data_IF_900289792851
#
_entry.id   IF_900289792851
#
_cell.length_a   1.000
_cell.length_b   1.000
_cell.length_c   1.000
_cell.angle_alpha   90.00
_cell.angle_beta   90.00
_cell.angle_gamma   90.00
#
_symmetry.space_group_name_H-M   'P 1'
#
loop_
_entity.id
_entity.type
_entity.pdbx_description
1 polymer ?
#
# COMPACT_ATOMS: atom_id res chain seq x y z
N UNK A 1 33.21 50.37 -41.67
CA UNK A 1 31.93 49.29 -41.96
C UNK A 1 32.29 48.52 -41.91
N UNK A 2 32.04 48.09 -39.97
CA UNK A 2 31.89 46.94 -39.67
C UNK A 2 30.80 45.88 -39.07
N UNK A 3 30.22 44.74 -39.41
CA UNK A 3 29.27 44.02 -40.10
C UNK A 3 29.82 43.08 -38.53
N UNK A 4 28.94 43.52 -37.35
CA UNK A 4 28.76 42.48 -36.05
C UNK A 4 28.05 41.59 -35.92
N UNK A 5 28.51 40.05 -36.42
CA UNK A 5 27.80 39.04 -36.56
C UNK A 5 27.08 38.68 -35.37
N UNK A 6 26.07 38.59 -34.63
CA UNK A 6 25.63 38.34 -33.29
C UNK A 6 25.04 36.68 -33.52
N UNK A 7 26.19 35.83 -32.72
CA UNK A 7 25.51 34.41 -33.03
C UNK A 7 24.93 34.18 -31.96
N UNK A 8 23.33 33.82 -32.02
CA UNK A 8 22.89 33.32 -30.60
C UNK A 8 23.07 32.05 -30.64
N UNK A 9 23.53 31.59 -29.33
CA UNK A 9 23.48 29.96 -29.01
C UNK A 9 22.46 29.91 -28.49
N UNK A 10 21.34 28.83 -29.13
CA UNK A 10 20.78 28.27 -28.56
C UNK A 10 20.51 27.29 -27.36
N UNK A 11 20.98 27.49 -26.64
CA UNK A 11 21.08 25.97 -25.13
C UNK A 11 20.10 25.27 -25.28
N UNK A 12 19.92 24.28 -26.02
CA UNK A 12 19.18 23.11 -25.77
C UNK A 12 19.05 22.21 -24.67
N UNK A 13 18.09 22.68 -23.33
CA UNK A 13 17.80 21.79 -22.30
C UNK A 13 17.00 20.72 -21.97
N UNK A 14 18.63 19.68 -22.30
CA UNK A 14 17.66 18.08 -22.38
C UNK A 14 17.23 17.89 -21.03
N UNK A 15 15.85 17.68 -20.72
CA UNK A 15 15.21 17.43 -19.57
C UNK A 15 15.59 15.76 -19.46
N UNK A 16 16.30 15.36 -19.11
CA UNK A 16 16.42 14.28 -19.00
C UNK A 16 15.75 13.36 -18.09
N UNK A 17 14.25 13.01 -18.76
CA UNK A 17 13.51 12.09 -17.70
C UNK A 17 14.50 10.92 -17.38
N UNK A 18 14.37 10.54 -16.11
CA UNK A 18 15.04 9.93 -15.14
C UNK A 18 13.90 8.85 -15.32
N UNK A 19 14.74 7.48 -15.50
CA UNK A 19 13.99 6.31 -15.86
C UNK A 19 12.68 6.22 -14.39
N UNK A 20 11.79 6.64 -14.23
CA UNK A 20 10.61 5.86 -12.69
C UNK A 20 11.22 4.65 -12.09
N UNK A 21 12.23 4.84 -10.96
CA UNK A 21 12.71 3.93 -10.44
C UNK A 21 11.26 3.30 -9.62
N UNK A 22 11.38 1.59 -9.65
CA UNK A 22 9.75 1.01 -9.06
C UNK A 22 9.84 1.37 -7.77
N UNK A 23 9.11 2.54 -7.45
CA UNK A 23 9.43 2.99 -6.02
C UNK A 23 8.04 2.65 -5.62
N UNK A 24 7.40 2.68 -4.05
CA UNK A 24 6.30 2.76 -3.86
C UNK A 24 5.45 4.68 -4.13
N UNK A 25 4.10 4.47 -4.06
CA UNK A 25 3.79 5.88 -4.73
C UNK A 25 4.43 6.89 -3.46
N UNK A 26 4.32 8.02 -3.43
CA UNK A 26 5.26 9.07 -2.44
C UNK A 26 4.12 9.76 -1.64
N UNK A 27 4.57 9.75 -0.88
CA UNK A 27 4.13 10.76 0.37
C UNK A 27 3.64 12.05 -0.30
N UNK A 28 2.00 12.16 0.35
CA UNK A 28 1.17 13.47 -0.45
C UNK A 28 0.67 13.25 -1.68
N UNK A 29 0.84 11.89 -2.25
CA UNK A 29 -0.50 11.88 -3.31
C UNK A 29 -1.30 11.15 -2.93
N UNK A 30 -2.59 11.14 -3.52
CA UNK A 30 -3.72 10.66 -3.32
C UNK A 30 -3.83 9.15 -3.61
N UNK A 31 -4.07 8.38 -2.89
CA UNK A 31 -4.51 6.90 -2.89
C UNK A 31 -5.42 6.73 -3.90
N UNK A 32 -4.96 5.88 -4.99
CA UNK A 32 -6.49 5.07 -5.66
C UNK A 32 -7.28 4.54 -5.36
N UNK A 33 -8.54 5.21 -5.56
CA UNK A 33 -9.53 4.69 -4.60
C UNK A 33 -10.27 3.09 -5.24
N UNK A 34 -10.65 2.33 -4.67
CA UNK A 34 -10.79 0.59 -5.24
C UNK A 34 -11.67 -0.03 -3.91
N UNK A 35 -12.84 -0.91 -4.86
CA UNK A 35 -13.26 -1.90 -3.66
C UNK A 35 -12.66 -3.28 -4.59
N UNK A 36 -12.53 -4.27 -3.97
CA UNK A 36 -12.00 -5.40 -4.19
C UNK A 36 -12.95 -6.57 -2.91
N UNK A 37 -12.57 -7.60 -3.39
CA UNK A 37 -13.49 -8.95 -2.58
C UNK A 37 -12.69 -9.22 -1.46
N UNK A 38 -13.28 -9.19 -0.46
CA UNK A 38 -12.17 -9.36 0.81
C UNK A 38 -12.68 -10.19 1.70
N UNK A 39 -11.88 -11.24 3.02
CA UNK A 39 -12.47 -11.60 4.03
C UNK A 39 -11.70 -11.21 5.21
N UNK A 40 -13.04 -11.52 6.32
CA UNK A 40 -12.26 -11.03 7.58
C UNK A 40 -12.66 -12.57 8.34
N UNK A 41 -12.12 -12.73 9.24
CA UNK A 41 -12.47 -14.27 10.05
C UNK A 41 -13.01 -15.61 8.86
N UNK A 42 -12.87 -15.63 7.63
CA UNK A 42 -13.30 -16.58 7.01
C UNK A 42 -14.97 -15.92 6.39
N UNK A 43 -14.97 -15.12 6.47
CA UNK A 43 -16.49 -14.42 6.46
C UNK A 43 -16.16 -13.34 4.72
N UNK A 44 -16.84 -13.31 3.74
CA UNK A 44 -16.98 -12.68 2.52
C UNK A 44 -17.73 -11.13 2.69
N UNK A 45 -17.03 -10.51 2.31
CA UNK A 45 -17.80 -9.31 2.33
C UNK A 45 -16.89 -7.97 1.24
N UNK A 46 -17.40 -6.73 0.46
CA UNK A 46 -16.99 -6.23 -0.54
C UNK A 46 -16.24 -4.91 0.64
N UNK A 47 -14.85 -4.97 0.29
CA UNK A 47 -13.67 -3.98 1.03
C UNK A 47 -13.88 -2.74 0.00
N UNK A 48 -14.50 -1.63 0.62
CA UNK A 48 -14.22 0.04 -0.41
C UNK A 48 -13.24 0.91 0.64
N UNK A 49 -12.13 1.19 -0.03
CA UNK A 49 -11.59 2.04 0.49
C UNK A 49 -11.87 3.22 0.45
N UNK A 50 -12.72 4.09 -0.15
CA UNK A 50 -13.62 5.06 0.36
C UNK A 50 -14.28 5.26 1.79
N UNK A 51 -14.92 3.94 1.62
CA UNK A 51 -15.98 3.92 2.84
C UNK A 51 -14.97 3.54 4.31
N UNK A 52 -13.81 3.04 4.49
CA UNK A 52 -12.85 2.63 5.18
C UNK A 52 -12.86 3.90 5.41
N UNK A 53 -11.97 4.86 5.11
CA UNK A 53 -11.57 6.59 5.07
C UNK A 53 -12.51 7.46 5.59
N UNK A 54 -13.88 7.04 5.54
CA UNK A 54 -15.14 7.67 6.15
C UNK A 54 -14.64 7.61 7.63
N UNK A 55 -14.27 6.10 8.15
CA UNK A 55 -14.23 5.67 9.30
C UNK A 55 -13.04 6.37 10.09
N UNK A 56 -12.13 6.15 9.04
CA UNK A 56 -10.75 6.59 9.57
C UNK A 56 -9.70 6.40 8.96
N UNK A 57 -8.00 6.63 9.10
CA UNK A 57 -7.05 6.50 8.32
C UNK A 57 -7.17 4.74 7.93
N UNK A 58 -6.47 4.21 6.78
CA UNK A 58 -6.45 2.87 6.32
C UNK A 58 -4.57 2.78 6.15
N UNK A 59 -4.57 1.59 6.72
CA UNK A 59 -3.25 1.00 6.99
C UNK A 59 -3.39 -0.22 5.47
N UNK A 60 -2.81 0.27 4.41
CA UNK A 60 -2.91 -0.55 3.22
C UNK A 60 -2.00 -1.48 2.99
N UNK A 61 -1.48 -2.87 3.31
CA UNK A 61 -0.27 -3.56 2.61
C UNK A 61 -0.65 -4.21 1.55
N UNK A 62 0.19 -4.31 0.79
CA UNK A 62 0.31 -5.58 -0.14
C UNK A 62 1.58 -6.22 0.17
N UNK A 63 1.04 -8.15 -0.08
CA UNK A 63 2.31 -9.13 0.09
C UNK A 63 1.69 -9.70 -0.99
N UNK A 64 3.57 -10.89 -1.06
CA UNK A 64 3.40 -11.15 -2.92
C UNK A 64 2.52 -12.36 -3.28
N UNK A 65 2.24 -13.02 -1.89
CA UNK A 65 1.55 -15.17 -1.92
C UNK A 65 1.24 -15.27 -0.38
N UNK A 66 -0.04 -15.21 -0.33
CA UNK A 66 -0.66 -16.31 0.87
C UNK A 66 -0.09 -17.53 1.34
N UNK A 67 0.45 -17.69 2.04
CA UNK A 67 1.25 -18.75 3.16
C UNK A 67 2.20 -19.04 2.64
N UNK A 68 2.96 -17.91 2.11
CA UNK A 68 4.43 -18.14 2.52
C UNK A 68 5.07 -17.95 3.48
N UNK A 69 6.17 -18.14 4.16
CA UNK A 69 6.48 -17.87 5.42
C UNK A 69 6.62 -16.76 5.74
N UNK A 70 7.47 -15.61 5.18
CA UNK A 70 7.19 -13.73 5.20
C UNK A 70 6.08 -13.28 5.32
N UNK A 71 5.12 -13.95 4.03
CA UNK A 71 3.71 -13.36 4.47
C UNK A 71 2.92 -13.53 5.44
N UNK A 72 3.34 -15.38 6.22
CA UNK A 72 2.51 -15.64 7.67
C UNK A 72 2.88 -14.94 8.34
N UNK A 73 4.49 -14.41 8.52
CA UNK A 73 4.83 -14.01 9.44
C UNK A 73 4.11 -12.29 9.59
N UNK A 74 4.60 -11.59 8.57
CA UNK A 74 4.13 -10.41 8.29
C UNK A 74 2.44 -10.25 8.55
N UNK A 75 1.95 -11.38 8.32
CA UNK A 75 0.37 -11.61 9.01
C UNK A 75 0.07 -11.44 10.20
N UNK A 76 1.01 -12.47 10.82
CA UNK A 76 0.97 -12.67 12.42
C UNK A 76 0.68 -10.98 12.84
N UNK A 77 1.91 -10.89 12.72
CA UNK A 77 2.59 -9.56 13.40
C UNK A 77 1.64 -8.05 13.28
N UNK A 78 0.70 -8.06 12.13
CA UNK A 78 -0.31 -7.27 11.88
C UNK A 78 -1.33 -7.61 13.04
N UNK A 79 -1.81 -8.77 12.58
CA UNK A 79 -2.93 -9.48 13.65
C UNK A 79 -2.66 -9.07 14.95
N UNK A 80 -1.26 -9.08 15.83
CA UNK A 80 -0.78 -8.76 16.93
C UNK A 80 -1.31 -7.35 17.14
N UNK A 81 -0.67 -6.71 16.22
CA UNK A 81 -0.71 -5.07 16.72
C UNK A 81 -2.23 -4.18 15.85
N UNK A 82 -3.07 -5.07 15.49
CA UNK A 82 -4.82 -4.68 15.41
C UNK A 82 -5.40 -4.30 16.32
N UNK A 83 -5.39 -4.80 17.30
CA UNK A 83 -5.68 -3.96 18.55
C UNK A 83 -5.13 -2.21 18.90
N UNK A 84 -4.37 -2.42 18.43
CA UNK A 84 -3.37 -0.72 18.72
C UNK A 84 -3.77 0.54 17.50
N UNK A 85 -4.13 -0.74 16.33
CA UNK A 85 -4.38 0.35 15.31
C UNK A 85 -5.97 0.50 15.30
N UNK A 86 -7.07 -0.43 15.77
CA UNK A 86 -8.14 0.34 16.09
C UNK A 86 -8.39 1.16 17.14
N UNK A 87 -7.67 1.10 18.36
CA UNK A 87 -7.92 2.11 19.21
C UNK A 87 -7.20 3.33 18.96
N UNK A 88 -6.76 3.59 17.80
CA UNK A 88 -6.17 4.90 16.98
C UNK A 88 -7.19 5.48 15.78
N UNK A 89 -8.29 4.63 16.09
CA UNK A 89 -9.33 4.70 14.29
C UNK A 89 -8.86 4.07 13.35
N UNK A 90 -7.83 2.92 13.27
CA UNK A 90 -7.09 2.92 11.91
C UNK A 90 -7.55 1.25 11.86
N UNK A 91 -7.94 1.08 10.01
CA UNK A 91 -8.60 0.27 9.81
C UNK A 91 -6.86 -0.65 8.92
N UNK A 92 -7.01 -1.69 9.48
CA UNK A 92 -6.18 -2.96 8.98
C UNK A 92 -6.56 -3.27 7.46
N UNK A 93 -6.03 -4.01 6.20
CA UNK A 93 -6.17 -4.67 5.20
C UNK A 93 -5.17 -4.65 4.22
N UNK A 94 -5.18 -6.04 4.10
CA UNK A 94 -4.09 -6.72 3.50
C UNK A 94 -4.14 -6.91 1.88
N UNK A 95 -4.10 -6.92 0.78
CA UNK A 95 -4.24 -6.94 -0.79
C UNK A 95 -3.09 -7.94 -1.22
N UNK A 96 -3.31 -9.16 -1.66
CA UNK A 96 -2.20 -10.10 -2.68
C UNK A 96 -3.05 -10.35 -4.19
N UNK A 97 -2.51 -10.98 -5.28
CA UNK A 97 -3.44 -11.36 -6.21
C UNK A 97 -4.08 -13.22 -6.14
N UNK A 98 -3.92 -13.64 -4.66
CA UNK A 98 -4.39 -15.05 -4.64
C UNK A 98 -6.23 -14.85 -4.62
N UNK A 99 -6.50 -15.58 -5.17
CA UNK A 99 -8.19 -16.49 -5.15
C UNK A 99 -8.58 -16.12 -4.13
N UNK A 100 -9.83 -15.64 -3.92
CA UNK A 100 -11.00 -15.96 -2.89
C UNK A 100 -11.06 -16.97 -1.98
N UNK A 101 -10.89 -17.76 -2.21
CA UNK A 101 -10.98 -19.31 -1.34
C UNK A 101 -9.85 -18.80 -0.32
N UNK A 102 -8.26 -18.84 -1.43
CA UNK A 102 -7.24 -18.25 -0.27
C UNK A 102 -7.12 -17.45 0.50
N UNK A 103 -7.90 -16.28 -0.31
CA UNK A 103 -8.08 -15.24 0.58
C UNK A 103 -8.66 -15.43 2.09
N UNK A 104 -9.60 -16.32 2.07
CA UNK A 104 -10.84 -16.80 3.06
C UNK A 104 -10.09 -17.64 3.97
N UNK A 105 -9.22 -18.33 3.51
CA UNK A 105 -8.53 -19.16 4.25
C UNK A 105 -7.40 -18.79 5.45
N UNK A 106 -6.48 -17.46 4.27
CA UNK A 106 -5.61 -16.54 5.29
C UNK A 106 -6.10 -15.88 6.09
N UNK A 107 -7.41 -15.53 6.45
CA UNK A 107 -7.97 -14.40 6.90
C UNK A 107 -8.16 -14.86 8.30
N UNK A 108 -8.21 -16.32 8.59
CA UNK A 108 -8.56 -16.90 9.30
C UNK A 108 -7.26 -17.34 9.88
N UNK A 109 -6.45 -18.14 9.12
CA UNK A 109 -5.24 -19.18 9.84
C UNK A 109 -3.96 -17.83 9.79
N UNK A 110 -3.90 -17.30 9.24
CA UNK A 110 -2.79 -16.11 9.29
C UNK A 110 -2.62 -14.90 9.97
N UNK A 111 -4.36 -14.33 9.69
CA UNK A 111 -4.26 -13.21 9.88
C UNK A 111 -5.18 -13.15 11.45
N UNK A 112 -5.78 -14.34 11.73
CA UNK A 112 -6.46 -14.71 12.75
C UNK A 112 -7.19 -14.17 13.54
N UNK A 113 -7.89 -13.94 12.33
CA UNK A 113 -9.64 -12.93 12.52
C UNK A 113 -9.50 -11.67 12.67
N UNK A 114 -8.32 -10.67 13.19
CA UNK A 114 -7.75 -9.83 13.28
C UNK A 114 -8.38 -8.84 12.40
N UNK A 115 -8.05 -8.95 11.00
CA UNK A 115 -8.41 -7.92 9.85
C UNK A 115 -8.55 -8.87 8.75
N UNK A 116 -8.93 -7.58 7.75
CA UNK A 116 -9.23 -7.91 6.52
C UNK A 116 -8.23 -8.14 5.91
N UNK A 117 -8.60 -8.91 4.73
CA UNK A 117 -7.42 -9.40 3.21
C UNK A 117 -8.32 -9.74 2.03
N UNK A 118 -7.86 -9.23 0.99
CA UNK A 118 -8.49 -8.98 -0.06
C UNK A 118 -7.75 -9.81 -1.35
N UNK A 119 -8.74 -10.31 -2.28
CA UNK A 119 -7.69 -10.42 -3.91
C UNK A 119 -8.00 -9.72 -4.72
N UNK A 120 -6.91 -9.58 -5.67
CA UNK A 120 -6.56 -8.64 -6.98
C UNK A 120 -6.25 -9.23 -7.59
N UNK A 121 -7.04 -10.18 -8.24
CA UNK A 121 -6.55 -11.73 -9.15
C UNK A 121 -6.44 -10.91 -10.13
N UNK A 122 -6.75 -9.57 -10.51
CA UNK A 122 -6.43 -9.53 -12.48
C UNK A 122 -5.49 -7.86 -12.39
N UNK A 123 -4.76 -8.05 -10.82
CA UNK A 123 -3.86 -7.06 -10.29
C UNK A 123 -3.60 -5.56 -10.58
N UNK A 124 -4.99 -5.35 -10.69
CA UNK A 124 -5.28 -3.73 -11.17
C UNK A 124 -4.76 -2.74 -9.86
N UNK A 125 -5.55 -3.18 -8.90
CA UNK A 125 -4.98 -2.42 -7.68
C UNK A 125 -3.48 -2.54 -6.83
N UNK A 126 -2.73 -3.46 -7.35
CA UNK A 126 -1.49 -3.66 -7.21
C UNK A 126 -0.76 -2.65 -8.45
N UNK A 127 -1.32 -2.89 -9.11
CA UNK A 127 -0.49 -1.84 -10.63
C UNK A 127 -0.56 -0.37 -10.59
N UNK A 128 -1.69 -0.26 -9.58
CA UNK A 128 -2.65 1.46 -9.70
C UNK A 128 -1.63 1.86 -8.25
N UNK A 129 -1.08 0.95 -7.44
CA UNK A 129 -0.60 1.35 -5.86
C UNK A 129 0.96 1.20 -6.44
N UNK A 130 1.28 1.10 -7.51
CA UNK A 130 2.62 0.49 -8.19
C UNK A 130 3.69 -0.41 -7.06
N UNK A 131 2.75 -0.79 -6.46
CA UNK A 131 3.20 -2.36 -5.66
C UNK A 131 3.43 -3.86 -6.40
N UNK A 132 3.43 -3.57 -7.90
CA UNK A 132 3.73 -4.66 -8.49
C UNK A 132 5.54 -5.38 -8.69
N UNK A 133 5.43 -6.66 -8.62
CA UNK A 133 6.53 -7.15 -8.70
C UNK A 133 7.74 -6.91 -10.02
N UNK A 134 8.64 -6.80 -10.37
CA UNK A 134 9.35 -6.54 -11.76
C UNK A 134 8.92 -6.85 -12.73
N UNK A 135 9.58 -9.08 -12.44
CA UNK A 135 9.38 -9.90 -13.06
C UNK A 135 7.87 -10.62 -13.35
N UNK A 136 7.19 -10.23 -12.61
CA UNK A 136 5.64 -10.78 -12.25
C UNK A 136 4.79 -9.53 -12.10
N UNK A 137 4.27 -8.88 -13.14
CA UNK A 137 3.32 -8.24 -13.11
C UNK A 137 1.85 -7.95 -11.93
N UNK A 138 1.36 -9.07 -12.14
CA UNK A 138 0.08 -9.73 -11.41
C UNK A 138 0.47 -10.02 -9.89
N UNK A 139 1.57 -10.27 -9.39
CA UNK A 139 2.27 -10.42 -8.02
C UNK A 139 2.55 -8.89 -7.36
N UNK A 140 2.23 -8.29 -6.48
CA UNK A 140 2.56 -7.74 -5.28
C UNK A 140 4.23 -7.90 -5.14
N UNK A 141 4.81 -6.48 -4.67
CA UNK A 141 5.92 -6.02 -4.08
C UNK A 141 5.41 -6.84 -2.36
N UNK A 142 6.18 -6.21 -1.65
CA UNK A 142 5.60 -5.79 0.05
C UNK A 142 5.91 -4.26 -0.11
N UNK A 143 4.87 -3.61 0.26
CA UNK A 143 4.39 -2.77 0.78
C UNK A 143 3.53 -1.86 1.13
N UNK A 144 3.80 -1.46 2.30
CA UNK A 144 2.94 -1.01 2.97
C UNK A 144 2.45 0.78 2.64
N UNK A 145 1.52 1.00 3.06
CA UNK A 145 0.61 2.60 2.75
C UNK A 145 -0.13 2.92 4.06
N UNK A 146 0.00 4.09 4.75
CA UNK A 146 -0.91 4.70 5.45
C UNK A 146 -1.27 5.71 4.64
N UNK A 147 -3.19 5.75 4.66
CA UNK A 147 -3.82 6.21 4.02
C UNK A 147 -4.34 7.42 4.75
N UNK A 148 -4.42 8.74 4.89
CA UNK A 148 -5.15 9.36 5.80
C UNK A 148 -6.70 9.72 5.20
N UNK A 149 -7.39 10.08 6.47
CA UNK A 149 -9.14 10.03 5.93
C UNK A 149 -9.46 10.93 4.75
N UNK A 150 -8.62 12.23 4.21
CA UNK A 150 -8.53 12.89 2.88
C UNK A 150 -8.51 12.20 2.24
N UNK A 151 -7.82 10.65 2.28
CA UNK A 151 -7.10 9.57 0.73
C UNK A 151 -5.71 10.04 0.64
N UNK A 152 -5.04 10.93 1.40
CA UNK A 152 -3.61 10.91 0.63
C UNK A 152 -3.01 9.77 1.82
N UNK A 153 -2.09 9.77 1.38
CA UNK A 153 -0.56 8.74 1.63
C UNK A 153 0.23 9.50 2.06
N UNK A 154 0.41 9.44 3.57
CA UNK A 154 0.89 10.07 4.63
C UNK A 154 2.26 9.16 4.95
N UNK A 155 2.43 7.99 4.68
CA UNK A 155 3.55 7.14 4.74
C UNK A 155 3.21 5.43 3.83
N UNK A 156 4.82 5.73 3.03
CA UNK A 156 4.81 3.91 2.80
C UNK A 156 6.22 3.66 2.92
N UNK A 157 5.99 2.58 3.01
CA UNK A 157 7.42 1.32 3.23
C UNK A 157 7.69 0.46 2.32
N UNK A 158 8.48 -0.08 1.37
CA UNK A 158 9.00 -1.12 0.48
C UNK A 158 10.54 -1.85 0.96
N UNK A 159 9.80 -3.15 1.47
CA UNK A 159 10.84 -4.16 1.75
C UNK A 159 10.18 -5.48 1.59
N UNK A 160 11.45 -6.29 1.06
CA UNK A 160 10.92 -7.43 1.11
C UNK A 160 10.58 -8.33 2.42
N UNK A 161 11.57 -7.95 3.00
CA UNK A 161 11.78 -8.51 4.54
C UNK A 161 10.45 -7.85 5.32
N UNK A 162 9.86 -8.80 5.94
CA UNK A 162 8.41 -8.94 6.69
C UNK A 162 8.60 -7.58 7.96
N UNK A 163 9.97 -7.64 8.22
CA UNK A 163 10.11 -6.74 9.48
C UNK A 163 10.08 -5.66 8.84
N UNK A 164 9.41 -4.41 10.29
CA UNK A 164 9.35 -2.91 9.74
C UNK A 164 7.94 -2.59 9.50
N UNK A 165 7.68 -3.33 8.32
CA UNK A 165 5.85 -3.26 8.03
C UNK A 165 5.11 -2.13 9.08
N UNK A 166 4.94 -3.08 9.91
CA UNK A 166 3.83 -3.18 11.34
C UNK A 166 4.22 -1.98 12.06
N UNK A 167 5.59 -2.07 12.61
CA UNK A 167 6.17 -1.08 13.44
C UNK A 167 6.33 0.22 12.53
N UNK A 168 6.47 0.44 10.83
CA UNK A 168 6.40 1.80 10.78
C UNK A 168 5.32 2.12 10.19
N UNK A 169 4.38 1.48 10.18
CA UNK A 169 3.37 1.97 9.69
C UNK A 169 2.26 2.30 11.38
N UNK A 170 2.45 1.85 12.24
CA UNK A 170 1.88 1.83 13.61
C UNK A 170 2.88 3.23 13.79
N UNK A 171 3.86 3.19 14.12
CA UNK A 171 4.42 5.17 14.43
C UNK A 171 3.21 5.78 13.32
N UNK A 172 3.35 5.80 11.94
CA UNK A 172 2.44 6.98 11.04
C UNK A 172 1.33 7.19 11.73
N UNK A 173 0.65 5.86 11.92
CA UNK A 173 -0.71 6.09 12.60
C UNK A 173 -0.84 7.06 13.64
N UNK A 174 0.00 6.77 14.62
CA UNK A 174 0.26 7.17 15.98
C UNK A 174 0.59 9.21 15.39
N UNK A 175 1.50 9.15 14.62
CA UNK A 175 1.95 10.34 14.55
C UNK A 175 0.48 11.58 13.99
N UNK A 176 -0.01 10.59 12.70
CA UNK A 176 -1.40 11.09 12.00
C UNK A 176 -2.49 11.69 13.54
N UNK A 177 -2.46 10.73 14.52
CA UNK A 177 -3.34 11.20 15.63
C UNK A 177 -2.89 11.91 16.23
N UNK A 178 -1.79 12.47 16.94
CA UNK A 178 -1.11 13.25 17.55
C UNK A 178 -1.02 14.38 16.97
N UNK A 179 -0.97 14.34 15.59
CA UNK A 179 -1.35 15.93 15.12
C UNK A 179 -2.72 16.38 14.72
N UNK A 180 -3.47 16.04 15.14
CA UNK A 180 -5.37 15.94 15.53
C UNK A 180 -5.15 16.17 16.55
N UNK A 181 -4.78 16.35 17.52
CA UNK A 181 -4.88 17.19 18.89
C UNK A 181 -4.61 18.35 19.23
#
# INVERSE_FOLDING_TARGET
MDRRTFSTAIALSAAGSAPAAWAALPNGERAPDFTLDAALGGKPFRFSLAEALARGPVVLYFFPKAFTSGCTIEAHAFAEATPRFNALGATVIGVSSDDAETIRRFSVEACRSQFAVAGDADGKVIRAYDAKMMLMPNMASRISYVIDRGGRIVYSHQSMSPEGHVANTLKAVEDLAAAKR
#
